data_IF_420614640363
#
_entry.id   IF_420614640363
#
_cell.length_a   1.000
_cell.length_b   1.000
_cell.length_c   1.000
_cell.angle_alpha   90.00
_cell.angle_beta   90.00
_cell.angle_gamma   90.00
#
_symmetry.space_group_name_H-M   'P 1'
#
loop_
_entity.id
_entity.type
_entity.pdbx_description
1 polymer ?
#
# COMPACT_ATOMS: atom_id res chain seq x y z
N UNK A 1 11.16 -32.16 -26.35
CA UNK A 1 10.06 -32.25 -26.54
C UNK A 1 9.18 -30.91 -25.00
N UNK A 2 8.59 -30.77 -25.25
CA UNK A 2 7.28 -30.34 -26.71
C UNK A 2 7.45 -29.28 -27.72
N UNK A 3 7.18 -28.80 -28.74
CA UNK A 3 6.89 -27.69 -29.34
C UNK A 3 5.38 -27.14 -29.61
N UNK A 4 4.73 -27.54 -28.22
CA UNK A 4 2.93 -27.48 -28.32
C UNK A 4 2.18 -26.28 -28.03
N UNK A 5 3.19 -25.23 -27.76
CA UNK A 5 2.36 -23.97 -27.19
C UNK A 5 2.70 -22.61 -28.24
N UNK A 6 3.75 -23.20 -29.25
CA UNK A 6 3.69 -21.80 -30.47
C UNK A 6 2.64 -22.48 -31.01
N UNK A 7 1.78 -23.24 -31.59
CA UNK A 7 0.82 -22.91 -32.73
C UNK A 7 -0.49 -22.79 -32.20
N UNK A 8 -0.86 -22.78 -31.04
CA UNK A 8 -2.07 -21.82 -30.48
C UNK A 8 -1.92 -20.35 -30.36
N UNK A 9 -0.90 -19.62 -30.37
CA UNK A 9 -0.76 -18.20 -30.57
C UNK A 9 -0.77 -17.55 -32.05
N UNK A 10 -0.37 -18.71 -33.09
CA UNK A 10 -0.31 -18.10 -34.31
C UNK A 10 -1.13 -18.79 -35.40
N UNK A 11 -2.39 -18.88 -35.05
CA UNK A 11 -3.37 -18.71 -35.44
C UNK A 11 -4.55 -18.00 -35.26
N UNK A 12 -3.99 -16.57 -35.05
CA UNK A 12 -4.82 -15.47 -34.39
C UNK A 12 -4.09 -14.26 -35.22
N UNK A 13 -3.16 -14.59 -36.04
CA UNK A 13 -2.41 -13.35 -36.59
C UNK A 13 -2.76 -13.50 -38.20
N UNK A 14 -3.79 -12.33 -38.03
CA UNK A 14 -4.52 -12.16 -39.88
C UNK A 14 -5.13 -10.42 -39.19
N UNK A 15 -4.26 -9.72 -39.20
CA UNK A 15 -4.91 -8.26 -39.37
C UNK A 15 -5.86 -7.38 -38.30
N UNK A 16 -5.53 -6.76 -37.44
CA UNK A 16 -5.38 -5.54 -37.20
C UNK A 16 -4.18 -5.28 -36.27
N UNK A 17 -3.86 -4.38 -36.73
CA UNK A 17 -2.80 -3.21 -35.31
C UNK A 17 -4.02 -2.19 -35.25
N UNK A 18 -4.42 -2.46 -33.68
CA UNK A 18 -5.09 -1.22 -33.58
C UNK A 18 -4.91 -0.99 -31.68
N UNK A 19 -4.02 0.18 -31.16
CA UNK A 19 -3.78 0.00 -30.19
C UNK A 19 -5.07 0.43 -28.93
N UNK A 20 -5.78 -0.33 -29.06
CA UNK A 20 -7.17 0.16 -27.82
C UNK A 20 -6.98 -1.14 -26.88
N UNK A 21 -6.86 -1.18 -25.59
CA UNK A 21 -7.24 -1.98 -24.66
C UNK A 21 -8.65 -2.29 -24.41
N UNK A 22 -9.50 -2.48 -25.05
CA UNK A 22 -10.90 -2.17 -24.43
C UNK A 22 -11.55 -3.22 -23.75
N UNK A 23 -11.69 -2.28 -22.20
CA UNK A 23 -11.75 -2.79 -21.19
C UNK A 23 -13.26 -3.70 -21.56
N UNK A 24 -13.74 -4.77 -21.48
CA UNK A 24 -15.22 -5.17 -21.70
C UNK A 24 -15.76 -4.55 -19.83
N UNK A 25 -16.82 -3.77 -20.64
CA UNK A 25 -17.55 -3.41 -19.68
C UNK A 25 -18.68 -4.23 -19.43
N UNK A 26 -18.55 -5.54 -18.73
CA UNK A 26 -19.59 -6.27 -18.50
C UNK A 26 -20.67 -5.97 -17.33
N UNK A 27 -21.09 -4.71 -16.96
CA UNK A 27 -22.51 -4.14 -16.31
C UNK A 27 -22.95 -3.51 -17.51
N UNK A 28 -22.56 -3.36 -18.52
CA UNK A 28 -23.42 -2.80 -19.68
C UNK A 28 -23.62 -3.48 -21.02
N UNK A 29 -23.27 -4.90 -20.74
CA UNK A 29 -23.42 -5.62 -21.67
C UNK A 29 -24.49 -7.04 -21.44
N UNK A 30 -25.59 -7.39 -22.54
CA UNK A 30 -26.42 -8.41 -22.01
C UNK A 30 -25.83 -9.92 -21.23
N UNK A 31 -26.43 -10.54 -20.49
CA UNK A 31 -26.08 -11.87 -20.14
C UNK A 31 -25.42 -12.78 -21.07
N UNK A 32 -26.23 -13.07 -22.17
CA UNK A 32 -25.41 -14.28 -23.80
C UNK A 32 -24.07 -13.17 -23.74
N UNK A 33 -24.27 -12.14 -23.85
CA UNK A 33 -22.35 -11.82 -24.49
C UNK A 33 -21.91 -11.76 -23.61
N UNK A 34 -21.78 -11.50 -21.92
CA UNK A 34 -21.37 -11.87 -20.90
C UNK A 34 -20.56 -13.59 -21.44
N UNK A 35 -21.39 -14.21 -21.66
CA UNK A 35 -21.70 -15.50 -21.00
C UNK A 35 -20.36 -16.38 -22.14
N UNK A 36 -20.60 -15.63 -23.27
CA UNK A 36 -19.61 -16.17 -24.33
C UNK A 36 -18.70 -15.53 -24.29
N UNK A 37 -18.30 -14.33 -23.48
CA UNK A 37 -16.68 -13.50 -23.91
C UNK A 37 -16.28 -13.97 -22.74
N UNK A 38 -16.61 -14.73 -21.27
CA UNK A 38 -15.93 -15.31 -20.33
C UNK A 38 -16.02 -16.86 -20.74
N UNK A 39 -16.60 -17.49 -21.86
CA UNK A 39 -16.72 -18.62 -22.08
C UNK A 39 -17.35 -19.51 -20.57
N UNK A 40 -18.37 -19.04 -20.28
CA UNK A 40 -19.04 -19.35 -19.12
C UNK A 40 -20.83 -20.24 -19.46
N UNK A 41 -21.28 -21.09 -18.61
CA UNK A 41 -22.64 -21.48 -18.96
C UNK A 41 -23.09 -21.34 -17.57
N UNK A 42 -24.16 -20.53 -17.46
CA UNK A 42 -25.19 -19.72 -16.22
C UNK A 42 -25.78 -21.08 -15.97
N UNK A 43 -25.74 -22.41 -15.83
CA UNK A 43 -26.44 -23.63 -15.22
C UNK A 43 -25.06 -24.06 -14.97
N UNK A 44 -24.26 -24.42 -15.42
CA UNK A 44 -22.86 -25.70 -15.38
C UNK A 44 -22.14 -24.81 -14.48
N UNK A 45 -21.60 -24.00 -14.64
CA UNK A 45 -20.67 -22.91 -14.65
C UNK A 45 -19.40 -23.33 -15.53
N UNK A 46 -18.16 -22.67 -15.38
CA UNK A 46 -17.13 -23.55 -15.58
C UNK A 46 -16.71 -24.36 -15.75
N UNK A 47 -15.98 -24.99 -16.87
CA UNK A 47 -15.62 -26.68 -16.72
C UNK A 47 -14.03 -26.39 -16.21
N UNK A 48 -14.07 -27.82 -15.01
CA UNK A 48 -12.63 -27.53 -14.17
C UNK A 48 -10.97 -27.41 -14.99
N UNK A 49 -11.45 -27.38 -16.60
CA UNK A 49 -10.02 -27.41 -17.57
C UNK A 49 -10.25 -26.06 -17.21
N UNK A 50 -11.19 -25.38 -17.57
CA UNK A 50 -11.07 -23.85 -18.18
C UNK A 50 -10.76 -22.88 -16.61
N UNK A 51 -11.21 -23.61 -15.70
CA UNK A 51 -10.71 -22.41 -14.44
C UNK A 51 -9.42 -22.85 -14.05
N UNK A 52 -8.53 -24.07 -14.35
CA UNK A 52 -7.48 -23.66 -14.32
C UNK A 52 -6.23 -23.13 -15.44
N UNK A 53 -6.97 -23.15 -16.53
CA UNK A 53 -6.12 -22.19 -17.46
C UNK A 53 -6.44 -20.52 -17.28
N UNK A 54 -7.70 -20.11 -16.48
CA UNK A 54 -7.84 -19.37 -16.34
C UNK A 54 -7.19 -18.46 -14.73
N UNK A 55 -6.81 -19.81 -14.37
CA UNK A 55 -6.21 -19.37 -12.75
C UNK A 55 -4.40 -19.45 -13.17
N UNK A 56 -4.20 -19.77 -14.41
CA UNK A 56 -2.96 -19.36 -15.09
C UNK A 56 -2.95 -17.78 -15.45
N UNK A 57 -3.46 -17.63 -16.27
CA UNK A 57 -3.50 -16.32 -16.91
C UNK A 57 -3.99 -15.52 -15.62
N UNK A 58 -4.88 -14.95 -14.84
CA UNK A 58 -5.26 -13.77 -14.05
C UNK A 58 -5.03 -14.75 -12.68
N UNK A 59 -4.27 -15.16 -12.07
CA UNK A 59 -4.16 -15.46 -11.14
C UNK A 59 -4.44 -16.02 -9.92
N UNK A 60 -4.71 -16.09 -8.65
CA UNK A 60 -5.45 -16.24 -7.99
C UNK A 60 -6.67 -14.49 -7.13
N UNK A 61 -7.35 -14.83 -6.86
CA UNK A 61 -8.09 -13.90 -6.79
C UNK A 61 -7.62 -13.27 -5.11
N UNK A 62 -6.23 -12.97 -4.70
CA UNK A 62 -5.93 -12.38 -3.29
C UNK A 62 -5.36 -11.25 -3.46
N UNK A 63 -5.63 -9.98 -2.81
CA UNK A 63 -4.73 -8.68 -3.05
C UNK A 63 -3.43 -9.02 -2.60
N UNK A 64 -2.78 -8.34 -3.17
CA UNK A 64 -1.27 -8.51 -2.77
C UNK A 64 -0.67 -8.16 -1.52
N UNK A 65 -0.15 -8.99 -0.53
CA UNK A 65 0.16 -8.74 0.97
C UNK A 65 1.26 -7.44 0.74
N UNK A 66 1.11 -6.26 0.74
CA UNK A 66 1.98 -5.37 1.84
C UNK A 66 2.47 -5.95 2.92
N UNK A 67 3.75 -5.97 2.96
CA UNK A 67 4.44 -6.32 3.70
C UNK A 67 4.18 -4.86 5.11
N UNK A 68 3.88 -4.82 6.50
CA UNK A 68 3.64 -3.47 6.95
C UNK A 68 4.69 -2.63 7.59
N UNK A 69 5.02 -1.42 7.61
CA UNK A 69 5.75 -0.65 7.30
C UNK A 69 6.59 -1.24 8.90
N UNK A 70 7.88 -1.36 9.15
CA UNK A 70 8.51 -0.87 10.40
C UNK A 70 8.83 -0.26 11.12
N UNK A 71 8.55 -0.63 12.95
CA UNK A 71 8.70 0.53 13.32
C UNK A 71 10.15 1.33 13.27
N UNK A 72 10.39 1.05 12.92
CA UNK A 72 12.12 1.42 12.70
C UNK A 72 11.91 2.95 11.18
N UNK A 73 11.26 1.94 9.98
CA UNK A 73 11.38 2.97 8.61
C UNK A 73 10.03 4.03 9.46
N UNK A 74 8.83 3.42 10.23
CA UNK A 74 8.24 4.73 10.81
C UNK A 74 9.06 6.11 11.60
N UNK A 75 10.17 5.39 12.13
CA UNK A 75 10.73 6.63 12.96
C UNK A 75 11.58 7.98 11.61
N UNK A 76 12.09 6.63 10.48
CA UNK A 76 13.09 7.31 9.31
C UNK A 76 11.97 8.02 8.90
N UNK A 77 11.06 7.78 8.47
CA UNK A 77 10.03 8.55 7.57
C UNK A 77 9.59 10.02 8.33
N UNK A 78 9.25 9.57 9.82
CA UNK A 78 8.91 10.75 10.53
C UNK A 78 10.20 12.29 10.44
N UNK A 79 11.09 11.63 10.59
CA UNK A 79 12.52 12.42 10.54
C UNK A 79 12.57 12.86 9.12
N UNK A 80 12.22 12.40 7.95
CA UNK A 80 12.01 13.07 6.91
C UNK A 80 11.06 13.69 6.69
N UNK A 81 9.77 14.49 7.76
CA UNK A 81 8.94 15.09 7.24
C UNK A 81 9.83 16.50 7.51
N UNK A 82 9.49 17.42 6.55
CA UNK A 82 9.98 18.97 6.81
C UNK A 82 9.58 19.51 8.09
N UNK A 83 8.43 19.21 8.61
CA UNK A 83 7.91 19.95 9.80
C UNK A 83 8.95 19.76 11.00
N UNK A 84 9.15 18.18 11.14
CA UNK A 84 9.56 17.78 11.95
C UNK A 84 11.46 18.02 12.00
N UNK A 85 12.09 17.98 10.80
CA UNK A 85 13.08 18.55 10.48
C UNK A 85 13.04 20.14 11.09
N UNK A 86 12.79 20.65 10.87
CA UNK A 86 12.21 22.47 11.73
C UNK A 86 12.66 22.32 13.73
N UNK A 87 11.49 21.46 13.47
CA UNK A 87 11.53 20.90 15.05
C UNK A 87 12.64 20.75 15.61
N UNK A 88 13.67 19.17 14.97
CA UNK A 88 14.92 18.82 15.27
C UNK A 88 15.86 20.26 14.89
N UNK A 89 16.02 20.83 14.14
CA UNK A 89 16.57 21.73 14.38
C UNK A 89 16.54 23.30 14.93
N UNK A 90 15.75 23.09 15.56
CA UNK A 90 15.20 24.13 17.14
C UNK A 90 15.56 23.44 17.94
N UNK A 91 15.19 22.11 17.98
CA UNK A 91 15.53 21.58 19.55
C UNK A 91 17.29 21.41 19.63
N UNK A 92 18.22 21.44 18.39
CA UNK A 92 19.66 21.78 18.81
C UNK A 92 19.88 22.47 19.31
N UNK A 93 19.22 23.81 18.28
CA UNK A 93 19.87 25.05 18.69
C UNK A 93 19.33 25.43 19.93
N UNK A 94 18.19 25.41 21.12
CA UNK A 94 17.87 25.65 21.68
C UNK A 94 18.69 24.30 22.37
N UNK A 95 19.31 23.53 22.55
CA UNK A 95 19.86 22.79 23.11
C UNK A 95 21.54 23.49 23.18
N UNK A 96 22.14 23.72 22.21
CA UNK A 96 23.56 24.15 22.18
C UNK A 96 23.51 25.60 23.04
N UNK A 97 22.55 26.64 22.59
CA UNK A 97 21.70 27.48 23.63
C UNK A 97 22.22 27.30 24.97
N UNK A 98 21.26 26.42 25.57
CA UNK A 98 21.53 25.97 27.06
C UNK A 98 22.56 25.41 27.38
N UNK A 99 23.36 24.98 26.49
CA UNK A 99 24.49 24.15 26.97
C UNK A 99 25.59 25.70 26.82
N UNK A 100 25.85 26.53 25.99
CA UNK A 100 26.59 27.84 26.13
C UNK A 100 26.09 29.09 27.50
N UNK A 101 24.76 28.86 27.66
CA UNK A 101 24.12 29.97 28.40
C UNK A 101 23.99 29.29 29.85
N UNK A 102 24.40 28.11 29.84
CA UNK A 102 24.07 27.48 30.99
C UNK A 102 25.36 28.10 32.02
N UNK A 103 26.35 28.85 32.05
CA UNK A 103 27.18 29.74 32.73
C UNK A 103 27.13 31.42 33.15
N UNK A 104 25.82 32.22 32.83
CA UNK A 104 25.58 33.44 32.92
C UNK A 104 23.81 33.20 33.73
N UNK A 105 24.22 33.14 35.43
CA UNK A 105 23.25 34.05 36.46
C UNK A 105 21.92 33.74 36.66
N UNK A 106 21.11 32.92 35.78
CA UNK A 106 19.79 33.02 35.73
C UNK A 106 19.55 31.20 35.46
N UNK A 107 19.33 30.53 36.63
CA UNK A 107 18.36 29.01 36.34
C UNK A 107 18.51 28.13 35.41
N UNK A 108 19.60 27.33 35.83
CA UNK A 108 19.55 26.16 34.69
C UNK A 108 18.36 25.30 34.15
N UNK A 109 17.54 25.05 35.24
CA UNK A 109 16.59 24.91 35.21
C UNK A 109 15.30 25.30 33.98
N UNK A 110 15.66 26.77 33.80
CA UNK A 110 14.44 26.98 32.77
C UNK A 110 14.82 27.04 30.97
N UNK A 111 16.57 27.18 31.00
CA UNK A 111 17.08 26.96 30.00
C UNK A 111 17.26 25.51 29.37
N UNK A 112 16.49 24.68 30.35
CA UNK A 112 16.09 22.93 29.99
C UNK A 112 14.89 23.13 29.16
N UNK A 113 13.92 24.16 29.78
CA UNK A 113 12.43 23.75 29.55
C UNK A 113 12.14 23.97 27.84
N UNK A 114 12.63 24.53 27.42
CA UNK A 114 12.89 25.12 25.89
C UNK A 114 12.99 23.26 25.18
N UNK A 115 14.37 22.84 25.09
CA UNK A 115 14.83 21.89 24.53
C UNK A 115 13.69 20.64 25.04
N UNK A 116 13.18 21.01 26.09
CA UNK A 116 12.86 19.59 27.01
C UNK A 116 10.97 19.48 25.91
N UNK A 117 10.21 20.80 25.72
CA UNK A 117 9.30 20.98 25.35
C UNK A 117 9.13 20.40 23.83
N UNK A 118 10.33 20.73 23.21
CA UNK A 118 10.56 20.57 21.80
C UNK A 118 10.25 18.90 21.73
N UNK A 119 11.25 18.41 22.46
CA UNK A 119 11.43 17.48 22.59
C UNK A 119 10.22 16.45 22.80
N UNK A 120 9.31 17.24 23.96
CA UNK A 120 8.35 16.22 24.08
C UNK A 120 7.13 16.00 22.92
N UNK A 121 7.18 17.17 22.17
CA UNK A 121 6.42 17.56 20.82
C UNK A 121 6.80 16.26 19.84
N UNK A 122 8.36 16.24 19.67
CA UNK A 122 8.69 15.10 19.02
C UNK A 122 8.38 13.80 19.19
N UNK A 123 8.27 13.60 20.08
CA UNK A 123 7.76 12.50 21.12
C UNK A 123 6.26 12.41 20.59
N UNK A 124 5.31 12.87 21.02
CA UNK A 124 4.15 13.06 20.83
C UNK A 124 3.67 12.63 18.90
N UNK A 125 4.93 13.47 18.51
CA UNK A 125 4.24 13.79 17.08
C UNK A 125 4.60 12.08 16.52
N UNK A 126 5.69 10.86 16.92
CA UNK A 126 6.16 9.90 16.53
C UNK A 126 4.99 8.76 17.15
N UNK A 127 4.24 9.15 18.03
CA UNK A 127 3.08 8.33 18.62
C UNK A 127 1.96 8.44 17.67
N UNK A 128 1.72 9.66 17.49
CA UNK A 128 0.82 9.98 16.55
C UNK A 128 0.67 9.34 15.00
N UNK A 129 2.15 9.44 14.70
CA UNK A 129 2.30 8.48 13.73
C UNK A 129 2.28 7.23 13.18
N UNK A 130 3.00 6.85 14.41
CA UNK A 130 2.32 5.28 14.74
C UNK A 130 1.16 4.70 14.69
N UNK A 131 0.53 5.48 15.04
CA UNK A 131 -0.67 5.55 15.48
C UNK A 131 -1.67 5.53 14.30
N UNK A 132 -1.35 6.28 13.25
CA UNK A 132 -2.13 6.59 11.66
C UNK A 132 -1.59 5.67 11.33
N UNK A 133 -0.49 5.02 11.03
CA UNK A 133 -0.10 3.61 10.78
C UNK A 133 -0.96 2.47 10.60
N UNK A 134 -0.78 2.37 11.82
CA UNK A 134 -1.53 1.09 12.59
C UNK A 134 -2.96 0.60 12.76
N UNK A 135 -3.63 2.15 12.61
CA UNK A 135 -5.19 2.02 12.14
C UNK A 135 -5.45 1.81 10.61
N UNK A 136 -4.73 2.79 10.28
CA UNK A 136 -4.66 2.56 7.96
C UNK A 136 -4.80 1.00 7.73
N UNK A 137 -3.05 0.29 8.51
CA UNK A 137 -3.30 -1.11 8.42
C UNK A 137 -4.64 -1.65 8.72
N UNK A 138 -5.07 -1.59 9.83
CA UNK A 138 -6.20 -2.39 10.63
C UNK A 138 -7.64 -1.74 9.51
N UNK A 139 -7.66 -0.86 8.93
CA UNK A 139 -8.98 -0.60 7.95
C UNK A 139 -8.50 -1.73 6.77
N UNK A 140 -7.18 -1.81 5.94
CA UNK A 140 -6.89 -2.84 5.17
C UNK A 140 -7.39 -3.87 5.24
N UNK A 141 -7.06 -4.63 6.78
CA UNK A 141 -7.17 -6.04 6.87
C UNK A 141 -8.37 -6.07 7.26
N UNK A 142 -9.55 -5.01 7.42
CA UNK A 142 -10.99 -5.37 7.51
C UNK A 142 -11.26 -5.31 6.33
N UNK A 143 -10.48 -4.81 5.12
CA UNK A 143 -11.36 -5.31 3.46
C UNK A 143 -10.95 -6.77 3.12
N UNK A 144 -9.69 -6.80 3.90
CA UNK A 144 -9.52 -8.14 3.05
C UNK A 144 -9.80 -9.10 3.84
N UNK A 145 -10.31 -9.10 4.88
CA UNK A 145 -11.19 -10.48 5.55
C UNK A 145 -12.11 -10.66 4.90
N UNK A 146 -13.54 -9.29 5.09
CA UNK A 146 -14.21 -8.94 3.46
C UNK A 146 -14.09 -9.97 2.70
N UNK A 147 -13.48 -9.71 1.37
CA UNK A 147 -12.66 -10.40 0.36
C UNK A 147 -12.38 -11.78 0.71
N UNK A 148 -11.63 -12.05 1.79
CA UNK A 148 -11.44 -13.53 1.77
C UNK A 148 -12.71 -14.29 2.45
N UNK A 149 -13.34 -14.02 2.99
CA UNK A 149 -14.96 -14.73 3.33
C UNK A 149 -15.21 -14.78 2.78
N UNK A 150 -15.52 -14.44 1.34
CA UNK A 150 -16.41 -14.99 -0.19
C UNK A 150 -15.34 -15.99 -0.72
N UNK A 151 -14.18 -16.47 -0.68
CA UNK A 151 -13.55 -17.47 -1.30
C UNK A 151 -13.53 -18.53 -0.72
N UNK A 152 -14.62 -19.09 0.09
CA UNK A 152 -15.02 -20.32 0.23
C UNK A 152 -16.47 -20.85 -0.78
#
# INVERSE_FOLDING_TARGET
MGKGGEKLVKGLDHGQSDSDHETFCAWAKEIQECEKYYGTNRVSGLRSGDAIIKHEIYGYNELEKHEGKSFWHLILDQLNDTLVRILLAAAIISFMLAWYDGGVDSDKFTAFVEPLVIFLILIVNAMVGIWQENNAEKALEALKEIQSEQER
#
